data_IF_026685682045
#
_entry.id   IF_026685682045
#
_cell.length_a   1.000
_cell.length_b   1.000
_cell.length_c   1.000
_cell.angle_alpha   90.00
_cell.angle_beta   90.00
_cell.angle_gamma   90.00
#
_symmetry.space_group_name_H-M   'P 1'
#
loop_
_entity.id
_entity.type
_entity.pdbx_description
1 polymer ?
#
# COMPACT_ATOMS: atom_id res chain seq x y z
N UNK A 1 -0.53 10.20 -12.15
CA UNK A 1 0.04 11.13 -14.09
C UNK A 1 0.64 9.72 -15.20
N UNK A 2 0.11 9.18 -15.69
CA UNK A 2 0.59 8.25 -16.17
C UNK A 2 2.33 8.80 -17.24
N UNK A 3 3.19 8.36 -17.18
CA UNK A 3 4.28 8.16 -17.73
C UNK A 3 4.37 8.73 -18.89
N UNK A 4 4.71 9.96 -19.20
CA UNK A 4 5.12 10.31 -21.02
C UNK A 4 5.39 8.98 -21.78
N UNK A 5 4.56 8.51 -22.92
CA UNK A 5 4.75 7.72 -23.82
C UNK A 5 3.95 6.14 -23.65
N UNK A 6 3.09 6.14 -22.37
CA UNK A 6 2.46 5.13 -22.33
C UNK A 6 0.67 5.63 -22.67
N UNK A 7 0.06 4.82 -23.62
CA UNK A 7 -1.48 4.90 -24.44
C UNK A 7 -1.71 5.29 -22.77
N UNK A 8 -2.67 6.30 -22.22
CA UNK A 8 -3.45 6.06 -21.15
C UNK A 8 -4.51 5.41 -20.94
N UNK A 9 -4.59 4.46 -21.34
CA UNK A 9 -5.39 3.28 -20.48
C UNK A 9 -4.78 1.86 -20.81
N UNK A 10 -4.36 1.26 -20.73
CA UNK A 10 -3.16 0.29 -20.98
C UNK A 10 -2.31 0.59 -19.98
N UNK A 11 -1.92 -0.34 -18.59
CA UNK A 11 -0.71 -0.55 -18.39
C UNK A 11 -0.29 -2.12 -18.75
N UNK A 12 0.64 -2.57 -18.12
CA UNK A 12 1.47 -3.91 -18.46
C UNK A 12 1.04 -4.83 -17.47
N UNK A 13 2.03 -4.79 -16.46
CA UNK A 13 2.01 -6.25 -15.31
C UNK A 13 1.64 -5.07 -13.92
N UNK A 14 2.36 -4.25 -14.55
CA UNK A 14 2.46 -3.05 -12.93
C UNK A 14 1.98 -1.52 -13.10
N UNK A 15 1.88 -1.00 -12.59
CA UNK A 15 1.75 0.82 -12.10
C UNK A 15 2.58 1.10 -10.80
N UNK A 16 2.48 2.26 -10.80
CA UNK A 16 2.43 2.78 -9.25
C UNK A 16 1.94 4.15 -9.30
N UNK A 17 1.61 4.34 -8.18
CA UNK A 17 1.05 5.61 -7.80
C UNK A 17 1.73 6.72 -6.19
N UNK A 18 1.78 7.30 -6.92
CA UNK A 18 2.18 8.84 -5.41
C UNK A 18 1.60 9.01 -4.69
N UNK A 19 1.39 8.69 -3.25
CA UNK A 19 0.45 9.57 -2.26
C UNK A 19 1.13 10.67 -1.77
N UNK A 20 1.51 11.45 -2.56
CA UNK A 20 2.04 12.66 -2.17
C UNK A 20 1.09 13.63 -2.41
N UNK A 21 -0.24 13.30 -3.13
CA UNK A 21 -1.24 14.54 -2.78
C UNK A 21 -2.01 14.34 -1.69
N UNK A 22 -1.87 12.96 -0.85
CA UNK A 22 -2.44 12.92 0.30
C UNK A 22 -1.65 13.14 1.51
N UNK A 23 -0.41 13.09 1.37
CA UNK A 23 0.55 13.58 2.35
C UNK A 23 0.48 15.10 2.31
N UNK A 24 0.12 16.13 1.19
CA UNK A 24 -0.20 17.11 1.33
C UNK A 24 -1.41 17.65 1.88
N UNK A 25 -2.65 16.97 1.42
CA UNK A 25 -3.76 17.18 1.71
C UNK A 25 -4.19 16.69 3.29
N UNK A 26 -3.68 15.71 3.51
CA UNK A 26 -4.11 15.41 5.17
C UNK A 26 -3.33 14.82 6.29
N UNK A 27 -1.71 14.89 5.25
CA UNK A 27 -0.51 14.16 6.27
C UNK A 27 -0.65 12.68 6.30
N UNK A 28 -1.57 12.10 5.36
CA UNK A 28 -1.14 10.33 5.05
C UNK A 28 -0.50 9.85 4.23
N UNK A 29 0.13 9.11 4.39
CA UNK A 29 1.57 8.52 3.58
C UNK A 29 1.36 6.87 3.15
N UNK A 30 1.96 6.91 1.95
CA UNK A 30 2.19 5.71 1.29
C UNK A 30 2.14 4.25 2.27
N UNK A 31 2.40 4.10 3.51
CA UNK A 31 2.66 3.28 4.28
C UNK A 31 1.22 3.13 5.29
N UNK A 32 0.54 4.41 5.54
CA UNK A 32 -0.87 4.55 6.38
C UNK A 32 -1.88 4.18 5.29
N UNK A 33 -1.86 3.94 3.75
CA UNK A 33 -2.79 3.44 2.64
C UNK A 33 -2.21 2.36 2.45
N UNK A 34 -1.24 1.41 3.02
CA UNK A 34 -0.79 0.81 2.52
C UNK A 34 -1.25 -0.64 3.89
N UNK A 35 -1.35 0.11 4.73
CA UNK A 35 -1.84 -0.42 6.59
C UNK A 35 -2.87 -0.86 5.61
N UNK A 36 -3.82 -0.16 5.60
CA UNK A 36 -5.09 0.41 5.50
C UNK A 36 -6.05 -0.95 4.59
N UNK A 37 -5.26 -0.92 3.61
CA UNK A 37 -5.52 -2.40 2.25
C UNK A 37 -5.43 -3.74 3.00
N UNK A 38 -4.51 -3.48 4.18
CA UNK A 38 -4.64 -5.36 4.93
C UNK A 38 -5.92 -5.18 5.72
N UNK A 39 -6.80 -4.47 6.39
CA UNK A 39 -7.86 -4.37 7.11
C UNK A 39 -8.56 -4.88 5.99
N UNK A 40 -8.91 -4.55 4.63
CA UNK A 40 -9.81 -4.47 3.70
C UNK A 40 -9.43 -6.01 2.97
N UNK A 41 -8.54 -6.60 3.66
CA UNK A 41 -8.15 -8.41 2.93
C UNK A 41 -7.30 -8.29 1.91
N UNK A 42 -5.90 -7.00 1.32
CA UNK A 42 -5.35 -7.25 0.91
C UNK A 42 -4.00 -7.40 1.11
N UNK A 43 -3.09 -7.89 0.22
CA UNK A 43 -1.65 -8.50 0.81
C UNK A 43 -1.56 -6.44 -0.25
N UNK A 44 -0.33 -6.04 1.23
CA UNK A 44 0.15 -4.41 1.35
C UNK A 44 1.31 -4.54 -0.36
N UNK A 45 0.80 -3.57 -0.97
CA UNK A 45 1.60 -3.24 -2.02
C UNK A 45 3.23 -2.99 -1.73
N UNK A 46 3.77 -2.64 -2.57
CA UNK A 46 4.85 -2.83 -2.29
C UNK A 46 5.25 -1.52 -2.27
N UNK A 47 5.94 -1.20 -1.42
CA UNK A 47 6.15 0.42 -0.66
C UNK A 47 7.84 1.47 -1.29
N UNK A 48 7.47 2.49 -1.65
CA UNK A 48 8.84 3.18 -1.29
C UNK A 48 9.74 3.08 -2.88
N UNK A 49 9.26 2.10 -3.72
CA UNK A 49 10.03 1.23 -4.93
C UNK A 49 9.13 1.54 -6.17
N UNK A 50 9.38 2.26 -7.14
CA UNK A 50 10.94 2.73 -7.04
C UNK A 50 10.96 4.07 -6.40
N UNK A 51 12.49 3.75 -6.05
CA UNK A 51 12.50 5.24 -5.08
C UNK A 51 12.57 6.79 -5.41
N UNK A 52 12.58 6.57 -7.09
CA UNK A 52 12.61 8.06 -7.73
C UNK A 52 11.00 8.61 -7.58
N UNK A 53 9.77 7.56 -7.24
CA UNK A 53 9.22 8.30 -6.89
C UNK A 53 8.01 8.59 -5.48
N UNK A 54 8.56 9.35 -4.90
CA UNK A 54 8.14 9.35 -3.47
C UNK A 54 6.96 9.35 -3.35
N UNK A 55 6.67 8.53 -1.91
CA UNK A 55 5.60 8.13 -1.52
C UNK A 55 4.91 6.96 -1.85
N UNK A 56 5.75 6.42 -2.54
CA UNK A 56 5.10 5.31 -4.20
C UNK A 56 4.55 3.65 -3.07
N UNK A 57 3.69 3.80 -3.91
CA UNK A 57 2.46 2.58 -3.80
C UNK A 57 2.96 1.70 -5.44
N UNK A 58 3.54 0.80 -5.53
CA UNK A 58 3.21 -0.23 -6.54
C UNK A 58 2.78 -1.17 -6.97
N UNK A 59 1.53 -1.47 -7.69
CA UNK A 59 0.42 -2.37 -7.65
C UNK A 59 0.85 -3.39 -8.59
N UNK A 60 1.04 -4.57 -8.58
CA UNK A 60 0.74 -5.55 -9.19
C UNK A 60 -0.23 -6.53 -9.43
N UNK A 61 -1.11 -6.35 -10.68
CA UNK A 61 -2.67 -7.16 -10.79
C UNK A 61 -2.34 -8.57 -11.44
N UNK A 62 -2.03 -9.51 -10.68
CA UNK A 62 -1.79 -10.62 -11.59
C UNK A 62 -3.01 -10.68 -12.50
N UNK A 63 -2.51 -11.76 -13.83
CA UNK A 63 -3.30 -12.52 -14.39
C UNK A 63 -4.06 -13.67 -14.34
N UNK A 64 -3.58 -13.81 -12.69
CA UNK A 64 -4.85 -14.99 -12.08
C UNK A 64 -5.99 -14.17 -11.84
N UNK A 65 -5.98 -13.06 -11.14
CA UNK A 65 -7.31 -12.55 -10.71
C UNK A 65 -8.45 -12.30 -11.65
N UNK A 66 -9.44 -12.01 -11.23
CA UNK A 66 -10.83 -12.12 -12.16
C UNK A 66 -10.89 -10.44 -12.12
N UNK A 67 -11.56 -10.22 -13.64
CA UNK A 67 -11.89 -8.84 -13.68
C UNK A 67 -12.81 -8.58 -12.28
N UNK A 68 -13.73 -9.42 -12.12
CA UNK A 68 -14.61 -8.92 -10.48
C UNK A 68 -13.82 -8.43 -9.56
N UNK A 69 -12.36 -9.09 -9.41
CA UNK A 69 -11.85 -8.86 -8.12
C UNK A 69 -10.70 -7.87 -8.45
N UNK A 70 -10.31 -7.55 -9.41
CA UNK A 70 -10.07 -6.27 -10.09
C UNK A 70 -10.87 -4.83 -9.90
N UNK A 71 -12.23 -5.04 -9.90
CA UNK A 71 -12.99 -3.89 -10.29
C UNK A 71 -13.23 -3.45 -8.62
N UNK A 72 -13.35 -4.93 -7.91
CA UNK A 72 -13.92 -4.48 -6.45
C UNK A 72 -12.41 -3.84 -5.80
N UNK A 73 -11.25 -4.30 -6.02
CA UNK A 73 -9.59 -3.98 -5.64
C UNK A 73 -10.07 -2.24 -6.16
N UNK A 74 -10.40 -1.69 -7.48
CA UNK A 74 -10.55 -0.38 -7.39
C UNK A 74 -11.56 0.35 -7.23
N UNK A 75 -12.55 -0.68 -6.58
CA UNK A 75 -13.72 0.61 -5.75
C UNK A 75 -13.17 0.59 -4.05
N UNK A 76 -12.24 -0.53 -3.20
CA UNK A 76 -12.00 -0.49 -2.15
C UNK A 76 -10.54 0.37 -1.92
N UNK A 77 -10.04 0.20 -2.98
CA UNK A 77 -8.87 1.79 -3.07
C UNK A 77 -9.51 2.64 -3.10
N UNK A 78 -10.37 3.12 -3.79
CA UNK A 78 -11.28 4.71 -3.93
C UNK A 78 -12.19 4.48 -2.46
N UNK A 79 -12.44 3.71 -1.70
CA UNK A 79 -12.87 3.71 -0.04
C UNK A 79 -12.22 4.04 0.83
N UNK A 80 -10.69 3.44 0.92
CA UNK A 80 -9.76 3.72 1.42
C UNK A 80 -8.92 5.35 1.42
N UNK A 81 -8.58 5.61 -0.13
CA UNK A 81 -7.79 6.99 -0.08
C UNK A 81 -9.30 8.34 0.12
N UNK A 82 -10.82 7.93 0.49
CA UNK A 82 -11.66 8.83 1.17
C UNK A 82 -11.73 8.52 2.32
N UNK A 83 -11.31 8.11 3.18
CA UNK A 83 -11.52 7.41 4.89
C UNK A 83 -10.65 8.90 5.24
N UNK A 84 -10.94 9.04 6.85
CA UNK A 84 -10.65 10.04 7.16
C UNK A 84 -9.09 9.76 8.00
N UNK A 85 -8.50 10.67 8.11
CA UNK A 85 -6.93 10.51 8.33
C UNK A 85 -6.63 9.87 9.90
N UNK A 86 -7.33 9.77 10.55
CA UNK A 86 -7.28 8.79 11.39
C UNK A 86 -7.08 7.46 11.43
N UNK A 87 -8.40 7.66 10.85
CA UNK A 87 -8.51 5.78 10.43
C UNK A 87 -7.33 5.15 9.23
N UNK A 88 -6.65 5.78 9.19
CA UNK A 88 -5.86 5.34 7.70
C UNK A 88 -4.46 5.67 8.83
N UNK A 89 -4.21 6.66 9.57
CA UNK A 89 -2.56 6.65 10.15
C UNK A 89 -2.89 5.95 11.30
N UNK A 90 -3.66 5.31 11.82
CA UNK A 90 -3.81 4.28 13.31
C UNK A 90 -3.94 2.90 12.63
N UNK A 91 -4.06 2.40 11.28
CA UNK A 91 -4.48 1.06 10.20
C UNK A 91 -2.86 0.48 10.48
N UNK A 92 -3.32 -0.86 10.78
CA UNK A 92 -4.42 -1.70 10.42
C UNK A 92 -5.32 -1.79 11.37
N UNK A 93 -6.31 -2.33 11.44
CA UNK A 93 -7.23 -2.15 13.05
C UNK A 93 -7.86 -3.82 13.04
N UNK A 94 -8.25 -4.64 12.39
CA UNK A 94 -8.50 -6.10 12.14
C UNK A 94 -7.52 -7.40 12.75
N UNK A 95 -6.25 -7.22 12.51
CA UNK A 95 -5.02 -7.62 12.44
C UNK A 95 -4.50 -7.75 13.22
N UNK A 96 -4.31 -9.15 13.79
CA UNK A 96 -3.81 -9.06 15.11
C UNK A 96 -2.41 -9.10 16.03
N UNK A 97 -1.56 -8.22 14.73
CA UNK A 97 -0.42 -7.41 14.66
C UNK A 97 -0.58 -6.44 14.17
N UNK A 98 -0.19 -5.13 14.82
CA UNK A 98 -1.02 -3.71 14.35
C UNK A 98 0.45 -3.15 13.60
N UNK A 99 0.73 -2.03 14.08
CA UNK A 99 2.44 -1.93 13.96
C UNK A 99 3.26 -2.07 14.29
N UNK A 100 3.91 -2.36 13.74
CA UNK A 100 5.64 -2.61 14.22
C UNK A 100 6.84 -1.60 14.25
N UNK A 101 7.58 -2.00 15.22
CA UNK A 101 9.04 -1.31 15.72
C UNK A 101 10.03 -1.38 14.45
N UNK A 102 9.67 -1.13 13.25
CA UNK A 102 10.71 -2.04 12.06
C UNK A 102 12.24 -0.95 12.46
N UNK A 103 12.58 -0.55 13.13
CA UNK A 103 14.15 0.24 13.43
C UNK A 103 14.60 -0.25 14.28
N UNK A 104 13.42 -1.04 15.42
CA UNK A 104 14.15 -1.92 16.36
C UNK A 104 14.69 -2.70 15.78
N UNK A 105 13.06 -3.68 15.30
CA UNK A 105 13.37 -4.77 14.73
C UNK A 105 14.78 -5.26 13.78
N UNK A 106 14.78 -4.34 13.20
CA UNK A 106 16.48 -3.75 12.00
C UNK A 106 17.45 -3.51 12.96
N UNK A 107 17.74 -3.26 13.95
CA UNK A 107 18.51 -3.19 14.91
C UNK A 107 19.20 -4.26 15.70
N UNK A 108 17.87 -5.32 16.07
CA UNK A 108 17.82 -5.88 17.05
C UNK A 108 17.32 -7.24 16.49
N UNK A 109 18.63 -8.06 15.71
CA UNK A 109 17.88 -9.31 14.82
C UNK A 109 17.98 -10.34 15.74
N UNK A 110 16.71 -11.04 15.59
CA UNK A 110 16.48 -12.49 16.38
C UNK A 110 16.17 -12.96 14.68
N UNK A 111 17.15 -14.01 14.96
CA UNK A 111 17.10 -15.15 13.67
C UNK A 111 17.01 -16.49 13.68
N UNK A 112 16.80 -16.91 15.12
CA UNK A 112 16.38 -17.95 15.55
C UNK A 112 15.12 -17.91 16.39
N UNK A 113 14.01 -19.03 16.27
CA UNK A 113 12.71 -19.23 16.91
C UNK A 113 13.46 -19.41 18.75
N UNK A 114 13.22 -18.99 19.68
CA UNK A 114 13.78 -19.18 21.22
C UNK A 114 13.65 -20.62 20.96
N UNK A 115 14.55 -21.80 21.35
CA UNK A 115 14.15 -23.03 21.96
C UNK A 115 13.43 -22.87 23.60
N UNK A 116 12.61 -23.24 24.00
CA UNK A 116 11.90 -23.45 25.25
C UNK A 116 12.85 -24.26 26.28
#
# INVERSE_FOLDING_TARGET
>A
MPAEGCPADVVKHEFTLSMTPLVDAIGVNGKDVAKRLLDYGYMSPTLYFPMIVPECLMIEPTETESKEALDKFADDFHAVLSEDAEILTTAPHTTDVKRVDEVWAARNLILRYPKE
#
